data_IF_316389678387
#
_entry.id   IF_316389678387
#
_cell.length_a   1.000
_cell.length_b   1.000
_cell.length_c   1.000
_cell.angle_alpha   90.00
_cell.angle_beta   90.00
_cell.angle_gamma   90.00
#
_symmetry.space_group_name_H-M   'P 1'
#
loop_
_entity.id
_entity.type
_entity.pdbx_description
1 polymer ?
#
# COMPACT_ATOMS: atom_id res chain seq x y z
N UNK A 1 7.58 -33.21 -2.71
CA UNK A 1 7.08 -31.87 -3.75
C UNK A 1 5.69 -31.64 -2.79
N UNK A 2 5.90 -30.28 -2.59
CA UNK A 2 4.62 -29.80 -2.26
C UNK A 2 3.77 -29.37 -3.99
N UNK A 3 2.51 -30.66 -3.76
CA UNK A 3 1.64 -29.83 -4.80
C UNK A 3 1.06 -28.36 -4.11
N UNK A 4 1.46 -27.27 -5.02
CA UNK A 4 0.33 -26.22 -4.52
C UNK A 4 -1.01 -26.27 -5.00
N UNK A 5 -1.74 -26.43 -3.82
CA UNK A 5 -3.13 -26.53 -4.05
C UNK A 5 -3.54 -25.14 -4.46
N UNK A 6 -4.01 -25.43 -6.19
CA UNK A 6 -4.26 -24.55 -6.46
C UNK A 6 -5.76 -24.57 -6.66
N UNK A 7 -6.60 -23.68 -7.07
CA UNK A 7 -7.80 -23.71 -7.38
C UNK A 7 -8.47 -24.42 -8.19
N UNK A 8 -9.83 -24.00 -8.87
CA UNK A 8 -9.82 -24.99 -10.47
C UNK A 8 -9.39 -24.07 -11.23
N UNK A 9 -8.98 -24.62 -12.83
CA UNK A 9 -8.73 -23.81 -13.71
C UNK A 9 -9.58 -22.44 -14.37
N UNK A 10 -10.64 -22.39 -13.92
CA UNK A 10 -11.47 -20.84 -14.30
C UNK A 10 -11.33 -20.14 -13.01
N UNK A 11 -11.18 -20.18 -12.05
CA UNK A 11 -10.57 -19.57 -11.03
C UNK A 11 -9.56 -19.13 -10.69
N UNK A 12 -8.29 -20.30 -11.10
CA UNK A 12 -7.04 -19.43 -11.22
C UNK A 12 -6.50 -18.53 -12.21
N UNK A 13 -7.55 -18.53 -13.26
CA UNK A 13 -7.34 -17.41 -14.50
C UNK A 13 -8.26 -16.41 -14.08
N UNK A 14 -8.86 -16.51 -13.53
CA UNK A 14 -9.68 -14.80 -13.01
C UNK A 14 -8.68 -14.18 -11.92
N UNK A 15 -8.19 -15.22 -10.98
CA UNK A 15 -6.85 -14.60 -9.93
C UNK A 15 -5.79 -14.11 -10.76
N UNK A 16 -5.11 -14.99 -11.83
CA UNK A 16 -4.10 -14.24 -12.37
C UNK A 16 -4.34 -13.20 -13.04
N UNK A 17 -5.17 -12.71 -13.09
CA UNK A 17 -5.92 -11.27 -14.15
C UNK A 17 -5.63 -10.17 -12.82
N UNK A 18 -6.37 -10.45 -11.77
CA UNK A 18 -6.35 -9.55 -10.25
C UNK A 18 -4.93 -9.77 -9.41
N UNK A 19 -4.46 -10.56 -9.11
CA UNK A 19 -3.17 -10.69 -8.84
C UNK A 19 -1.86 -11.18 -8.88
N UNK A 20 -2.07 -11.54 -10.22
CA UNK A 20 -0.57 -11.85 -11.22
C UNK A 20 0.30 -12.82 -10.97
N UNK A 21 1.77 -12.68 -10.25
CA UNK A 21 2.77 -13.35 -10.21
C UNK A 21 2.03 -13.97 -8.29
N UNK A 22 1.39 -13.13 -7.42
CA UNK A 22 1.10 -13.39 -5.96
C UNK A 22 -0.01 -14.31 -5.99
N UNK A 23 -0.63 -14.78 -7.39
CA UNK A 23 -2.02 -15.84 -7.03
C UNK A 23 -1.28 -16.82 -5.89
N UNK A 24 -0.09 -17.19 -6.00
CA UNK A 24 0.39 -18.37 -4.87
C UNK A 24 0.69 -17.82 -3.04
N UNK A 25 0.20 -16.65 -3.27
CA UNK A 25 0.00 -15.70 -1.91
C UNK A 25 -1.36 -15.67 -1.18
N UNK A 26 -2.14 -16.24 -1.88
CA UNK A 26 -3.54 -16.51 -1.52
C UNK A 26 -4.11 -17.82 -1.13
N UNK A 27 -3.66 -18.21 -0.06
CA UNK A 27 -4.36 -19.23 0.67
C UNK A 27 -5.67 -20.05 -0.05
N UNK A 28 -5.90 -21.28 -0.49
CA UNK A 28 -7.10 -22.04 -1.04
C UNK A 28 -7.66 -22.03 0.05
N UNK A 29 -9.13 -22.14 -0.08
CA UNK A 29 -10.35 -22.67 0.72
C UNK A 29 -11.29 -23.68 -0.15
N UNK A 30 -11.14 -25.02 0.36
CA UNK A 30 -11.36 -26.29 -0.04
C UNK A 30 -13.39 -26.07 0.36
N UNK A 31 -13.81 -26.03 -0.78
CA UNK A 31 -15.17 -25.82 -1.11
C UNK A 31 -16.36 -26.77 -1.58
N UNK A 32 -17.47 -27.35 -1.52
CA UNK A 32 -17.68 -27.84 -3.05
C UNK A 32 -18.03 -27.50 -4.27
N UNK A 33 -18.35 -26.30 -4.79
CA UNK A 33 -18.43 -25.40 -6.05
C UNK A 33 -17.96 -24.06 -5.97
N UNK A 34 -16.96 -23.62 -6.27
CA UNK A 34 -16.64 -22.21 -6.95
C UNK A 34 -17.20 -21.69 -8.28
N UNK A 35 -17.65 -20.11 -7.99
CA UNK A 35 -18.20 -18.97 -8.61
C UNK A 35 -17.29 -18.11 -8.68
N UNK A 36 -16.93 -18.05 -9.71
CA UNK A 36 -15.56 -16.75 -9.90
C UNK A 36 -16.00 -15.76 -11.01
N UNK A 37 -15.93 -14.19 -10.43
CA UNK A 37 -15.94 -13.19 -11.36
C UNK A 37 -14.95 -12.05 -11.03
N UNK A 38 -14.16 -11.22 -12.22
CA UNK A 38 -13.45 -10.19 -12.06
C UNK A 38 -14.46 -8.79 -12.30
N UNK A 39 -14.41 -7.68 -11.42
CA UNK A 39 -15.41 -6.50 -11.90
C UNK A 39 -13.57 -5.75 -11.61
N UNK A 40 -13.82 -4.61 -12.46
CA UNK A 40 -12.99 -3.60 -13.08
C UNK A 40 -13.39 -2.24 -11.93
N UNK A 41 -13.09 -1.70 -10.73
CA UNK A 41 -13.33 -0.56 -10.16
C UNK A 41 -12.46 0.38 -11.05
N UNK A 42 -13.19 1.13 -11.92
CA UNK A 42 -12.78 2.19 -12.35
C UNK A 42 -11.97 3.56 -11.73
N UNK A 43 -12.52 3.77 -10.52
CA UNK A 43 -11.88 4.64 -9.89
C UNK A 43 -10.88 4.66 -9.30
N UNK A 44 -10.32 3.29 -8.90
CA UNK A 44 -9.25 3.10 -8.46
C UNK A 44 -8.09 2.26 -9.61
N UNK A 45 -8.55 2.08 -10.44
CA UNK A 45 -7.84 1.10 -11.52
C UNK A 45 -7.71 -0.19 -11.18
N UNK A 46 -8.80 -0.64 -10.72
CA UNK A 46 -8.07 -1.76 -9.54
C UNK A 46 -8.66 -3.21 -10.75
N UNK A 47 -8.31 -4.33 -10.93
CA UNK A 47 -9.31 -5.63 -11.16
C UNK A 47 -9.62 -6.07 -9.58
N UNK A 48 -10.69 -6.86 -9.31
CA UNK A 48 -11.22 -7.27 -8.12
C UNK A 48 -11.79 -8.83 -8.50
N UNK A 49 -11.57 -9.57 -7.89
CA UNK A 49 -11.86 -11.07 -7.78
C UNK A 49 -12.38 -10.93 -7.12
N UNK A 50 -13.89 -11.87 -7.29
CA UNK A 50 -14.94 -12.23 -6.60
C UNK A 50 -15.21 -13.71 -6.76
N UNK A 51 -14.84 -14.42 -5.80
CA UNK A 51 -14.73 -15.88 -5.49
C UNK A 51 -16.10 -16.47 -4.49
N UNK A 52 -16.84 -16.85 -4.76
CA UNK A 52 -18.18 -17.87 -4.44
C UNK A 52 -17.84 -18.97 -4.29
N UNK A 53 -17.32 -19.43 -3.09
CA UNK A 53 -17.11 -20.43 -2.12
C UNK A 53 -18.39 -21.54 -1.81
N UNK A 54 -19.11 -22.23 -2.11
CA UNK A 54 -20.28 -22.86 -1.67
C UNK A 54 -20.18 -24.22 -0.55
N UNK A 55 -20.62 -24.05 0.15
CA UNK A 55 -20.28 -25.67 1.30
C UNK A 55 -22.15 -25.36 2.07
N UNK A 56 -22.34 -27.01 2.29
CA UNK A 56 -23.37 -26.82 3.83
C UNK A 56 -23.12 -26.60 4.92
N UNK A 57 -21.56 -26.00 5.67
CA UNK A 57 -20.93 -25.30 6.49
C UNK A 57 -20.63 -24.25 6.11
N UNK A 58 -21.09 -23.15 6.26
CA UNK A 58 -20.02 -21.68 5.86
C UNK A 58 -19.44 -21.14 7.14
N UNK A 59 -20.19 -21.68 7.81
CA UNK A 59 -19.54 -20.82 9.84
C UNK A 59 -18.27 -21.91 9.78
N UNK A 60 -18.09 -23.63 9.66
CA UNK A 60 -16.71 -23.95 9.75
C UNK A 60 -15.77 -23.49 8.32
N UNK A 61 -16.41 -23.39 7.39
CA UNK A 61 -15.47 -22.78 6.30
C UNK A 61 -14.75 -21.32 6.56
N UNK A 62 -15.69 -20.82 7.00
CA UNK A 62 -15.12 -19.28 6.99
C UNK A 62 -13.51 -19.27 8.59
N UNK A 63 -14.19 -19.83 9.54
CA UNK A 63 -13.36 -20.54 10.55
C UNK A 63 -11.86 -20.92 9.90
N UNK A 64 -11.93 -22.37 9.38
CA UNK A 64 -10.83 -22.53 8.62
C UNK A 64 -10.40 -22.04 7.56
N UNK A 65 -10.54 -20.75 7.21
CA UNK A 65 -9.91 -19.77 6.28
C UNK A 65 -9.77 -18.81 7.33
N UNK A 66 -9.87 -18.50 8.10
CA UNK A 66 -9.39 -17.55 9.27
C UNK A 66 -8.32 -18.23 9.66
N UNK A 67 -7.74 -19.54 9.67
CA UNK A 67 -6.77 -20.29 10.02
C UNK A 67 -5.70 -20.34 9.30
N UNK A 68 -5.93 -20.53 8.26
CA UNK A 68 -5.29 -20.50 6.87
C UNK A 68 -4.39 -18.93 6.54
N UNK A 69 -5.47 -18.32 6.46
CA UNK A 69 -5.02 -16.73 6.57
C UNK A 69 -3.75 -16.67 7.67
N UNK A 70 -4.23 -16.69 9.07
CA UNK A 70 -3.22 -16.66 9.92
C UNK A 70 -1.99 -17.45 9.83
N UNK A 71 -1.56 -18.59 9.47
CA UNK A 71 -0.87 -19.35 9.28
C UNK A 71 0.37 -18.70 8.01
N UNK A 72 -0.37 -18.22 7.25
CA UNK A 72 0.53 -17.54 6.27
C UNK A 72 0.27 -15.95 6.93
N UNK A 73 0.61 -15.69 8.06
CA UNK A 73 0.86 -14.44 8.80
C UNK A 73 0.19 -13.50 7.99
N UNK A 74 -0.87 -13.65 7.80
CA UNK A 74 -1.67 -12.47 6.52
C UNK A 74 -2.61 -11.92 7.77
N UNK A 75 -2.75 -10.82 8.27
CA UNK A 75 -3.47 -9.95 9.05
C UNK A 75 -5.17 -9.89 8.50
N UNK A 76 -5.94 -10.67 9.85
CA UNK A 76 -7.46 -10.10 9.35
C UNK A 76 -7.61 -9.70 10.53
N UNK A 77 -8.91 -8.41 10.24
CA UNK A 77 -9.62 -8.02 11.11
C UNK A 77 -10.82 -8.22 10.99
N UNK A 78 -11.86 -8.42 12.19
CA UNK A 78 -13.14 -8.70 11.91
C UNK A 78 -14.01 -6.92 11.90
N UNK A 79 -15.21 -6.23 10.75
CA UNK A 79 -15.23 -5.66 10.88
C UNK A 79 -16.90 -5.98 11.42
N UNK A 80 -16.82 -5.31 12.54
CA UNK A 80 -18.08 -5.70 13.47
C UNK A 80 -19.20 -4.91 13.12
N UNK A 81 -19.59 -4.18 12.05
CA UNK A 81 -20.66 -3.87 11.74
C UNK A 81 -21.41 -4.58 10.54
N UNK A 82 -20.53 -4.96 10.02
CA UNK A 82 -20.74 -6.26 8.23
C UNK A 82 -20.49 -7.03 8.32
N UNK A 83 -20.01 -8.32 9.67
CA UNK A 83 -20.01 -9.24 10.02
C UNK A 83 -18.84 -10.13 8.82
N UNK A 84 -18.13 -9.12 8.19
CA UNK A 84 -17.01 -9.36 7.09
C UNK A 84 -15.68 -9.49 7.88
N UNK A 85 -14.70 -10.02 7.72
CA UNK A 85 -13.31 -9.97 7.94
C UNK A 85 -12.49 -9.23 6.62
N UNK A 86 -11.43 -8.45 6.86
CA UNK A 86 -10.55 -7.72 5.76
C UNK A 86 -9.07 -7.95 6.49
N UNK A 87 -8.32 -7.64 5.21
CA UNK A 87 -7.07 -7.15 5.88
C UNK A 87 -6.37 -7.12 4.12
N UNK A 88 -5.05 -6.77 4.55
CA UNK A 88 -3.89 -6.32 3.33
C UNK A 88 -2.99 -7.21 3.91
N UNK A 89 -2.04 -7.33 3.33
CA UNK A 89 -0.23 -8.03 3.02
C UNK A 89 0.24 -7.70 2.70
N UNK A 90 1.68 -7.13 2.92
CA UNK A 90 2.53 -6.98 1.51
C UNK A 90 3.32 -8.01 1.07
N UNK A 91 3.16 -8.37 -0.15
CA UNK A 91 3.54 -8.95 -0.94
C UNK A 91 4.47 -8.64 -2.09
N UNK A 92 4.98 -7.45 -2.41
CA UNK A 92 6.23 -7.34 -2.55
C UNK A 92 6.03 -5.23 -2.09
N UNK A 93 7.35 -5.11 -2.67
CA UNK A 93 7.34 -3.15 -2.03
C UNK A 93 6.25 -2.29 -2.39
N UNK A 94 5.85 -1.94 -3.76
CA UNK A 94 5.02 -1.47 -4.24
C UNK A 94 3.09 -2.09 -4.44
N UNK A 95 3.10 -3.37 -3.56
CA UNK A 95 1.76 -4.30 -3.80
C UNK A 95 1.25 -4.72 -2.47
N UNK A 96 0.39 -4.58 -2.00
CA UNK A 96 -0.53 -4.81 -1.23
C UNK A 96 -1.47 -6.00 -1.45
N UNK A 97 -1.41 -7.32 -1.21
CA UNK A 97 -2.55 -8.44 -1.51
C UNK A 97 -3.76 -7.85 -0.67
N UNK A 98 -4.82 -7.59 -0.93
CA UNK A 98 -5.74 -6.92 -0.25
C UNK A 98 -7.05 -8.02 -0.30
N UNK A 99 -7.57 -8.25 0.68
CA UNK A 99 -8.92 -9.17 0.61
C UNK A 99 -9.62 -9.09 1.65
N UNK A 100 -11.00 -9.49 1.54
CA UNK A 100 -12.26 -9.63 2.09
C UNK A 100 -12.92 -10.48 2.14
N UNK A 101 -13.32 -11.51 3.32
CA UNK A 101 -14.44 -12.40 3.17
C UNK A 101 -15.39 -12.75 4.03
N UNK A 102 -16.54 -13.60 4.34
CA UNK A 102 -17.39 -13.52 5.18
C UNK A 102 -18.68 -14.12 4.62
N UNK A 103 -19.29 -14.91 5.34
CA UNK A 103 -20.35 -15.60 4.86
C UNK A 103 -21.35 -15.30 4.06
N UNK A 104 -21.79 -16.55 3.59
CA UNK A 104 -23.25 -15.89 2.62
C UNK A 104 -24.30 -16.31 2.51
N UNK A 105 -25.54 -16.66 2.79
CA UNK A 105 -26.99 -17.40 2.25
C UNK A 105 -27.64 -16.58 1.52
N UNK A 106 -28.17 -17.31 0.50
CA UNK A 106 -29.21 -17.47 -0.58
C UNK A 106 -30.62 -18.50 -0.12
N UNK A 107 -31.19 -18.25 -1.19
CA UNK A 107 -32.70 -18.97 -0.60
C UNK A 107 -32.23 -20.66 -0.74
N UNK A 108 -31.17 -20.62 -1.78
CA UNK A 108 -31.01 -22.36 -2.03
C UNK A 108 -29.40 -22.96 -1.73
N UNK A 109 -28.31 -21.71 -1.75
CA UNK A 109 -26.66 -21.62 -1.24
C UNK A 109 -26.23 -20.84 -0.28
N UNK A 110 -25.42 -21.75 0.30
CA UNK A 110 -24.94 -20.80 1.26
C UNK A 110 -23.04 -21.12 1.25
N UNK A 111 -22.19 -20.27 1.76
CA UNK A 111 -20.95 -20.79 1.60
C UNK A 111 -20.13 -19.32 2.39
N UNK A 112 -19.32 -19.20 1.82
CA UNK A 112 -17.93 -18.11 1.88
C UNK A 112 -17.45 -16.96 0.42
N UNK A 113 -18.17 -15.78 0.59
CA UNK A 113 -17.55 -15.30 -0.48
C UNK A 113 -16.20 -14.81 -0.26
N UNK A 114 -15.29 -14.30 -1.09
CA UNK A 114 -14.05 -14.27 -1.13
C UNK A 114 -13.79 -12.99 -2.31
N UNK A 115 -13.58 -11.64 -2.07
CA UNK A 115 -13.05 -10.35 -2.85
C UNK A 115 -11.42 -9.97 -2.22
N UNK A 116 -10.60 -10.17 -3.45
CA UNK A 116 -9.20 -9.87 -3.38
C UNK A 116 -8.70 -9.18 -4.57
N UNK A 117 -7.74 -8.61 -4.19
CA UNK A 117 -7.10 -7.82 -5.62
C UNK A 117 -5.60 -7.08 -4.98
N UNK A 118 -5.16 -6.84 -5.79
CA UNK A 118 -3.46 -6.29 -5.32
C UNK A 118 -3.64 -5.02 -5.58
N UNK A 119 -3.02 -3.88 -4.47
CA UNK A 119 -3.10 -2.30 -4.46
C UNK A 119 -2.03 -2.19 -4.83
N UNK A 120 -1.43 -1.30 -5.82
CA UNK A 120 -0.35 -0.30 -5.84
C UNK A 120 -0.40 0.54 -4.95
N UNK A 121 0.85 0.95 -4.08
CA UNK A 121 0.25 2.26 -2.65
C UNK A 121 2.11 2.85 -3.13
N UNK A 122 2.96 2.30 -3.83
CA UNK A 122 4.14 3.33 -3.88
C UNK A 122 4.60 3.07 -5.47
N UNK A 123 4.76 4.16 -5.89
CA UNK A 123 5.36 4.87 -7.49
C UNK A 123 6.46 4.47 -7.83
N UNK A 124 7.04 4.43 -9.02
CA UNK A 124 8.48 4.20 -9.44
C UNK A 124 9.18 5.97 -9.50
N UNK A 125 8.02 6.24 -9.89
CA UNK A 125 8.29 8.23 -10.70
C UNK A 125 8.02 9.17 -9.04
N UNK A 126 8.68 9.91 -9.32
CA UNK A 126 8.76 11.11 -8.50
C UNK A 126 7.51 12.17 -8.84
N UNK A 127 6.48 12.06 -8.03
CA UNK A 127 4.87 12.84 -7.78
C UNK A 127 5.19 14.23 -8.29
N UNK A 128 5.77 14.59 -9.73
CA UNK A 128 6.47 16.03 -9.88
C UNK A 128 5.17 16.99 -10.42
N UNK A 129 4.23 16.14 -10.81
CA UNK A 129 2.89 16.96 -11.31
C UNK A 129 1.63 17.49 -10.30
N UNK A 130 1.76 16.04 -8.87
CA UNK A 130 1.37 16.64 -7.79
C UNK A 130 2.54 17.82 -6.86
N UNK A 131 3.33 18.07 -6.63
CA UNK A 131 4.11 18.79 -6.47
C UNK A 131 4.18 20.07 -6.84
N UNK A 132 4.03 20.28 -8.25
CA UNK A 132 3.59 21.48 -9.32
C UNK A 132 2.47 22.09 -8.94
N UNK A 133 1.43 21.23 -8.48
CA UNK A 133 -0.01 21.57 -8.84
C UNK A 133 0.18 22.06 -7.09
N UNK A 134 0.62 21.67 -6.39
CA UNK A 134 0.74 22.31 -4.67
C UNK A 134 1.11 23.38 -4.66
N UNK A 135 2.30 23.64 -4.93
CA UNK A 135 3.65 24.93 -5.13
C UNK A 135 4.02 25.47 -6.45
N UNK A 136 2.82 25.40 -7.75
CA UNK A 136 3.08 25.90 -8.95
C UNK A 136 4.43 26.01 -9.45
N UNK A 137 5.49 24.78 -8.63
CA UNK A 137 7.06 24.97 -9.02
C UNK A 137 7.72 23.29 -9.28
N UNK A 138 8.29 23.22 -9.47
CA UNK A 138 9.05 22.02 -9.19
C UNK A 138 10.31 22.13 -8.09
N UNK A 139 10.46 21.09 -7.69
CA UNK A 139 11.72 20.80 -6.58
C UNK A 139 12.15 19.60 -7.00
N UNK A 140 14.07 19.59 -6.67
CA UNK A 140 15.19 18.83 -7.08
C UNK A 140 14.82 17.46 -6.50
N UNK A 141 14.61 16.37 -7.32
CA UNK A 141 14.51 14.92 -6.58
C UNK A 141 14.72 14.44 -6.19
N UNK A 142 15.19 13.76 -4.96
CA UNK A 142 15.76 12.97 -4.28
C UNK A 142 15.74 11.20 -4.77
N UNK A 143 17.26 10.82 -5.20
CA UNK A 143 17.09 9.52 -5.15
C UNK A 143 16.52 8.50 -4.68
N UNK A 144 15.46 7.43 -4.73
CA UNK A 144 14.46 7.07 -4.06
C UNK A 144 14.23 5.83 -5.24
N UNK A 145 13.64 5.14 -4.84
CA UNK A 145 13.30 3.83 -5.78
C UNK A 145 11.62 3.53 -5.43
N UNK A 146 11.18 4.03 -4.78
CA UNK A 146 9.71 4.47 -4.72
C UNK A 146 9.46 5.56 -3.94
N UNK A 147 8.37 6.07 -4.30
CA UNK A 147 7.50 6.96 -3.73
C UNK A 147 6.06 6.87 -3.32
N UNK A 148 5.61 7.48 -2.17
CA UNK A 148 4.03 7.77 -2.06
C UNK A 148 3.98 8.77 -1.67
N UNK A 149 2.84 9.37 -1.54
CA UNK A 149 2.49 11.02 -1.33
C UNK A 149 1.33 11.07 -0.92
N UNK A 150 0.65 12.10 -0.08
CA UNK A 150 -0.72 12.65 0.42
C UNK A 150 -0.50 14.15 0.99
N UNK A 151 -1.30 14.82 0.83
CA UNK A 151 -1.70 16.08 0.89
C UNK A 151 -2.08 15.90 2.52
N UNK A 152 -1.82 16.20 3.61
CA UNK A 152 -1.42 16.34 4.90
C UNK A 152 -2.14 17.49 5.20
N UNK A 153 -3.83 17.94 6.25
CA UNK A 153 -3.80 19.43 6.57
C UNK A 153 -3.42 19.26 8.19
N UNK A 154 -2.94 19.88 8.57
CA UNK A 154 -3.09 20.02 10.13
C UNK A 154 -3.62 21.36 10.82
N UNK A 155 -4.27 21.84 11.65
CA UNK A 155 -4.71 22.92 12.03
C UNK A 155 -4.24 24.10 11.90
N UNK A 156 -2.60 23.84 11.38
CA UNK A 156 -1.90 25.30 11.18
C UNK A 156 -1.13 25.73 9.72
N UNK A 157 -1.25 24.44 9.07
CA UNK A 157 -0.49 24.11 7.69
C UNK A 157 -0.88 23.11 6.77
N UNK A 158 -1.02 23.34 5.45
CA UNK A 158 -1.16 22.26 4.68
C UNK A 158 -0.09 22.00 4.02
N UNK A 159 0.48 20.60 3.68
CA UNK A 159 1.73 20.19 3.31
C UNK A 159 1.48 19.04 2.32
N UNK A 160 2.40 18.79 1.47
CA UNK A 160 2.35 17.51 0.65
C UNK A 160 3.42 17.02 1.08
N UNK A 161 3.13 15.94 1.98
CA UNK A 161 4.34 14.64 2.24
C UNK A 161 4.34 13.88 1.14
N UNK A 162 5.36 13.53 0.97
CA UNK A 162 6.17 12.58 -0.10
C UNK A 162 7.47 11.49 0.73
N UNK A 163 6.85 10.47 0.87
CA UNK A 163 7.53 9.53 1.31
C UNK A 163 8.73 8.74 -0.11
N UNK A 164 9.75 8.68 0.14
CA UNK A 164 10.90 8.19 -0.72
C UNK A 164 11.64 7.14 0.20
N UNK A 165 11.33 5.79 -0.73
CA UNK A 165 11.69 4.42 0.21
C UNK A 165 12.28 3.92 -0.60
N UNK A 166 13.37 3.13 0.31
CA UNK A 166 14.61 2.09 0.08
C UNK A 166 15.98 3.21 -0.78
N UNK A 167 15.55 4.13 0.20
CA UNK A 167 16.29 5.67 0.13
C UNK A 167 17.96 5.18 1.10
N UNK A 168 18.98 5.50 0.25
CA UNK A 168 20.61 5.29 0.89
C UNK A 168 20.88 6.60 1.99
N UNK A 169 21.06 6.54 3.46
CA UNK A 169 21.75 7.55 4.07
C UNK A 169 22.45 8.52 3.78
N UNK A 170 23.06 8.01 2.35
CA UNK A 170 24.03 9.20 1.60
C UNK A 170 23.30 10.01 0.39
N UNK A 171 22.30 9.36 0.45
CA UNK A 171 21.62 9.76 -0.86
C UNK A 171 20.30 11.49 -0.26
N UNK A 172 20.07 10.53 1.07
CA UNK A 172 19.63 11.95 2.14
C UNK A 172 20.47 13.32 2.25
N UNK A 173 21.69 12.70 2.68
CA UNK A 173 23.02 14.18 2.71
C UNK A 173 23.20 14.67 1.43
N UNK A 174 23.08 13.99 0.56
CA UNK A 174 23.49 14.03 -1.19
C UNK A 174 22.39 15.19 -1.90
N UNK A 175 21.14 14.89 -1.15
CA UNK A 175 19.68 15.69 -1.44
C UNK A 175 19.87 17.28 -0.97
N UNK A 176 19.90 17.15 0.56
CA UNK A 176 20.47 18.55 1.02
C UNK A 176 21.65 19.53 0.27
N UNK A 177 22.53 18.99 -0.10
CA UNK A 177 23.51 19.34 -0.95
C UNK A 177 23.20 19.88 -2.65
N UNK A 178 22.57 19.29 -2.69
CA UNK A 178 21.72 19.30 -4.08
C UNK A 178 20.78 20.51 -3.91
N UNK A 179 20.21 20.94 -2.47
CA UNK A 179 18.72 21.72 -2.47
C UNK A 179 19.96 23.30 -2.20
N UNK A 180 21.44 23.31 -1.81
CA UNK A 180 21.66 24.43 -1.43
C UNK A 180 22.48 24.76 -2.59
N UNK A 181 23.13 23.92 -3.97
CA UNK A 181 23.66 24.13 -4.98
C UNK A 181 22.79 24.71 -6.09
N UNK A 182 21.12 24.19 -5.94
CA UNK A 182 20.34 25.36 -6.46
C UNK A 182 19.38 26.12 -5.60
N UNK A 183 20.65 27.07 -4.76
CA UNK A 183 20.01 27.97 -4.31
C UNK A 183 19.26 28.10 -3.12
N UNK A 184 18.77 27.01 -2.00
CA UNK A 184 17.53 26.82 -0.97
C UNK A 184 19.08 27.48 0.08
N UNK A 185 18.51 28.26 1.11
CA UNK A 185 19.04 28.43 2.46
C UNK A 185 18.45 27.10 3.49
N UNK A 186 19.73 26.42 2.98
CA UNK A 186 19.39 24.87 3.76
C UNK A 186 20.12 24.74 5.63
N UNK A 187 19.23 24.35 6.06
CA UNK A 187 19.17 24.60 7.90
C UNK A 187 19.17 23.25 8.33
N UNK A 188 20.35 22.63 9.22
CA UNK A 188 20.58 21.08 9.50
C UNK A 188 19.99 21.30 11.42
N UNK A 189 18.79 20.68 11.38
CA UNK A 189 18.59 20.55 12.66
C UNK A 189 19.31 19.22 13.66
N UNK A 190 19.37 18.47 12.65
CA UNK A 190 20.38 16.82 13.44
C UNK A 190 19.63 16.20 13.21
N UNK A 191 18.08 15.59 13.09
CA UNK A 191 17.00 14.89 12.99
C UNK A 191 16.55 14.91 11.50
N UNK A 192 16.79 16.13 10.87
CA UNK A 192 15.92 16.81 10.12
C UNK A 192 17.07 18.10 9.28
N UNK A 193 16.53 18.19 8.02
CA UNK A 193 16.98 19.32 7.63
C UNK A 193 15.48 19.95 6.64
N UNK A 194 15.72 21.48 6.94
CA UNK A 194 14.84 22.34 6.34
C UNK A 194 15.77 23.09 5.34
N UNK A 195 15.03 23.53 4.38
CA UNK A 195 15.11 24.08 3.33
C UNK A 195 14.37 25.17 2.42
N UNK A 196 14.42 26.53 2.52
CA UNK A 196 13.62 27.29 2.26
C UNK A 196 14.05 28.13 0.69
N UNK A 197 13.50 27.76 -0.31
CA UNK A 197 13.66 28.91 -1.16
C UNK A 197 13.20 30.01 -0.59
N UNK A 198 14.37 31.24 -0.83
CA UNK A 198 14.33 32.75 -0.57
C UNK A 198 13.46 33.40 -1.44
N UNK A 199 13.58 33.16 -2.89
CA UNK A 199 12.55 34.27 -3.67
C UNK A 199 11.13 33.60 -3.94
N UNK A 200 10.80 32.02 -3.37
CA UNK A 200 9.76 31.14 -3.10
C UNK A 200 8.82 31.53 -2.68
N UNK A 201 7.20 31.16 -1.91
CA UNK A 201 6.90 31.12 -0.86
C UNK A 201 6.81 29.52 -0.35
N UNK A 202 7.73 28.80 -0.75
CA UNK A 202 7.06 27.55 -0.01
C UNK A 202 8.69 27.00 0.27
N UNK A 203 9.00 25.95 1.57
CA UNK A 203 9.99 25.18 2.33
C UNK A 203 9.66 23.71 2.05
N UNK A 204 10.86 22.65 2.18
CA UNK A 204 10.89 21.74 1.83
C UNK A 204 11.33 21.12 3.43
N UNK A 205 10.67 20.57 4.69
CA UNK A 205 11.88 19.81 5.56
C UNK A 205 11.80 18.35 5.39
N UNK A 206 12.95 17.45 5.15
CA UNK A 206 13.07 16.35 5.17
C UNK A 206 13.63 15.27 6.57
N UNK A 207 13.25 14.38 6.55
CA UNK A 207 14.13 13.51 7.89
C UNK A 207 14.25 11.63 7.12
N UNK A 208 15.24 11.78 7.70
CA UNK A 208 15.57 9.75 7.59
C UNK A 208 15.43 8.96 8.41
N UNK A 209 14.71 7.62 7.97
CA UNK A 209 14.42 6.84 9.22
C UNK A 209 14.97 5.55 8.09
N UNK A 210 16.01 5.12 9.24
CA UNK A 210 16.76 3.61 9.00
C UNK A 210 15.37 2.51 8.70
N UNK A 211 15.82 1.62 8.19
CA UNK A 211 14.39 0.49 8.10
C UNK A 211 13.93 0.29 9.68
N UNK A 212 14.39 -0.01 10.50
CA UNK A 212 14.28 -0.49 12.12
C UNK A 212 13.56 0.96 12.37
N UNK A 213 14.02 1.85 12.62
CA UNK A 213 12.88 3.20 12.69
C UNK A 213 11.62 3.48 12.11
N UNK A 214 11.56 2.72 10.93
CA UNK A 214 10.50 3.29 10.14
C UNK A 214 9.41 2.41 10.94
N UNK A 215 9.39 1.17 11.69
CA UNK A 215 8.47 0.76 12.26
C UNK A 215 7.66 0.99 13.07
N UNK A 216 8.59 1.94 14.20
CA UNK A 216 8.25 3.01 15.31
C UNK A 216 7.50 3.89 14.86
N UNK A 217 7.89 4.86 13.97
CA UNK A 217 7.21 5.64 13.14
C UNK A 217 5.95 5.30 12.79
N UNK A 218 5.80 4.02 12.40
CA UNK A 218 4.13 3.89 11.58
C UNK A 218 4.18 3.23 10.12
N UNK A 219 5.63 3.06 9.74
CA UNK A 219 5.63 2.32 8.30
C UNK A 219 5.85 1.22 8.49
N UNK A 220 5.81 0.68 7.16
CA UNK A 220 6.34 -0.67 7.31
C UNK A 220 7.12 -1.75 7.72
N UNK A 221 8.44 -0.87 8.26
CA UNK A 221 9.55 -1.63 8.82
C UNK A 221 10.29 -2.41 8.13
N UNK A 222 10.00 -2.55 6.07
CA UNK A 222 11.48 -3.15 5.45
C UNK A 222 12.14 -2.44 5.04
N UNK A 223 12.00 -1.07 5.13
CA UNK A 223 12.96 -0.01 4.32
C UNK A 223 13.79 0.76 4.98
N UNK A 224 14.25 1.73 4.74
CA UNK A 224 14.70 3.30 4.89
C UNK A 224 13.84 3.83 3.93
N UNK A 225 13.31 4.80 5.11
CA UNK A 225 12.39 5.85 4.22
C UNK A 225 12.84 7.17 4.79
N UNK A 226 13.00 8.26 3.37
CA UNK A 226 13.25 10.05 3.54
C UNK A 226 11.82 10.40 3.37
N UNK A 227 11.20 10.79 4.64
CA UNK A 227 10.28 11.18 4.69
C UNK A 227 10.26 13.00 4.17
N UNK A 228 9.73 13.70 3.08
CA UNK A 228 9.87 14.87 2.72
C UNK A 228 8.22 15.60 2.53
N UNK A 229 8.35 16.44 3.52
CA UNK A 229 7.55 17.78 3.80
C UNK A 229 7.52 19.09 3.21
N UNK A 230 6.50 19.14 1.91
CA UNK A 230 6.38 20.62 0.94
C UNK A 230 5.44 20.96 1.50
N UNK A 231 5.54 22.70 2.06
CA UNK A 231 4.94 23.43 2.79
C UNK A 231 4.78 24.75 2.39
N UNK A 232 3.89 25.60 2.18
CA UNK A 232 3.59 26.69 1.68
C UNK A 232 3.72 27.72 2.94
N UNK A 233 4.77 28.74 2.50
CA UNK A 233 5.03 29.81 4.06
C UNK A 233 4.07 30.84 4.11
N UNK A 234 3.56 31.42 4.93
CA UNK A 234 3.09 32.23 5.27
C UNK A 234 3.35 34.05 5.58
#
# INVERSE_FOLDING_TARGET
MVETILWDENVDSLLQVSLGKFINRLPVLTADEYIANNTHNDKYDLEITTIYCFSSDSATLARVYKSALSMDHFPVEQDSEAGYYSGFKRVAIDSLLCLSYGSFKQEDKQGVVLSTWIQHDKEKEFPQDDVYDFIYDEVPVPQARYYSHAIRQTAYNTMLEIDCYDIDRSAYHEYATTLEEEGYDVQDYGDAYSAIDPTKYFGIQFSYYSAEESIEVGFEGDMSVMVMLIYLMK
#
